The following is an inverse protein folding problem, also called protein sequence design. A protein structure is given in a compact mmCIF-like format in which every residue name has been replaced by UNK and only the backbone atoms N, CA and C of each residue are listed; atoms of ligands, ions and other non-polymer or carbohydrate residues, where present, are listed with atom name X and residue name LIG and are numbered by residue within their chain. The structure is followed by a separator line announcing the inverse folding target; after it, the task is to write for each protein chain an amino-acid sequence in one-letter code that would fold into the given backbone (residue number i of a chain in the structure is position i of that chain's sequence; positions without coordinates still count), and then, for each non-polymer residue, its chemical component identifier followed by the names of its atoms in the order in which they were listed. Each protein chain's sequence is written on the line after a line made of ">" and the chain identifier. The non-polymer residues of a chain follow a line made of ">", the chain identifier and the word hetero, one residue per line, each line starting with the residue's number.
data_IF_320766497105
#
_entry.id   IF_320766497105
#
_cell.length_a   1.000
_cell.length_b   1.000
_cell.length_c   1.000
_cell.angle_alpha   90.00
_cell.angle_beta   90.00
_cell.angle_gamma   90.00
#
_symmetry.space_group_name_H-M   'P 1'
#
loop_
_entity.id
_entity.type
_entity.pdbx_description
1 polymer ?
#
# COMPACT_ATOMS: atom_id res chain seq x y z
N UNK A 1 14.67 -39.37 -29.61
CA UNK A 1 13.76 -39.45 -28.59
C UNK A 1 12.89 -37.61 -29.16
N UNK A 2 11.86 -37.34 -29.38
CA UNK A 2 11.25 -36.04 -29.91
C UNK A 2 10.24 -35.87 -29.13
N UNK A 3 10.21 -35.18 -28.52
CA UNK A 3 9.04 -34.69 -27.28
C UNK A 3 7.93 -33.91 -27.86
N UNK A 4 6.71 -34.41 -27.92
CA UNK A 4 5.21 -33.69 -28.60
C UNK A 4 5.20 -32.54 -27.58
N UNK A 5 5.17 -31.55 -29.06
CA UNK A 5 5.07 -30.37 -28.91
C UNK A 5 3.37 -30.17 -28.89
N UNK A 6 2.91 -30.43 -27.70
CA UNK A 6 1.46 -29.68 -27.34
C UNK A 6 1.70 -28.29 -27.71
N UNK A 7 0.56 -28.02 -28.81
CA UNK A 7 0.53 -26.71 -29.22
C UNK A 7 0.17 -25.92 -28.27
N UNK A 8 0.63 -23.88 -28.52
CA UNK A 8 0.31 -23.54 -27.19
C UNK A 8 -1.10 -22.99 -27.04
N UNK A 9 -1.86 -23.51 -27.82
CA UNK A 9 -3.38 -23.48 -27.38
C UNK A 9 -4.00 -24.72 -26.69
N UNK A 10 -3.41 -25.71 -26.73
CA UNK A 10 -3.31 -26.74 -25.16
C UNK A 10 -3.14 -26.14 -23.85
N UNK A 11 -1.94 -25.67 -24.11
CA UNK A 11 -1.90 -25.25 -22.53
C UNK A 11 -2.84 -23.57 -22.16
N UNK A 12 -3.41 -23.44 -23.71
CA UNK A 12 -4.23 -22.04 -22.63
C UNK A 12 -5.49 -22.88 -22.10
N UNK A 13 -5.73 -24.01 -23.05
CA UNK A 13 -7.63 -24.84 -22.52
C UNK A 13 -7.03 -25.56 -21.38
N UNK A 14 -6.13 -25.62 -21.27
CA UNK A 14 -5.73 -26.22 -19.31
C UNK A 14 -5.78 -24.64 -18.35
N UNK A 15 -5.44 -23.96 -18.87
CA UNK A 15 -5.76 -22.85 -18.00
C UNK A 15 -6.82 -22.36 -18.08
N UNK A 16 -8.18 -22.12 -18.56
CA UNK A 16 -9.08 -21.48 -18.61
C UNK A 16 -9.90 -23.18 -18.02
N UNK A 17 -10.33 -23.46 -17.11
CA UNK A 17 -11.50 -23.74 -16.95
C UNK A 17 -12.34 -23.25 -17.34
N UNK A 18 -13.80 -23.64 -17.96
CA UNK A 18 -15.20 -23.16 -18.17
C UNK A 18 -15.82 -23.21 -16.87
N UNK A 19 -16.13 -21.87 -16.16
CA UNK A 19 -16.74 -22.15 -15.20
C UNK A 19 -17.43 -20.77 -15.02
N UNK A 20 -18.70 -20.32 -15.16
CA UNK A 20 -19.19 -19.31 -15.20
C UNK A 20 -19.13 -18.44 -14.04
N UNK A 21 -18.68 -18.56 -12.94
CA UNK A 21 -18.22 -18.18 -12.15
C UNK A 21 -16.49 -18.05 -12.05
N UNK A 22 -16.39 -16.45 -12.39
CA UNK A 22 -15.19 -16.20 -12.81
C UNK A 22 -13.91 -15.48 -11.13
N UNK A 23 -13.20 -16.21 -11.01
CA UNK A 23 -12.77 -15.98 -9.67
C UNK A 23 -11.70 -14.95 -9.81
N UNK A 24 -11.79 -13.86 -9.72
CA UNK A 24 -10.91 -12.44 -9.98
C UNK A 24 -9.03 -13.04 -9.52
N UNK A 25 -9.34 -13.20 -8.64
CA UNK A 25 -7.60 -14.55 -8.80
C UNK A 25 -6.69 -15.11 -10.00
N UNK A 26 -7.58 -16.19 -10.32
CA UNK A 26 -7.69 -16.68 -11.20
C UNK A 26 -7.24 -16.24 -12.56
N UNK A 27 -7.79 -14.67 -12.81
CA UNK A 27 -8.40 -14.15 -13.93
C UNK A 27 -6.26 -13.38 -14.09
N UNK A 28 -6.53 -12.61 -13.02
CA UNK A 28 -4.53 -12.04 -12.54
C UNK A 28 -4.11 -13.13 -12.93
N UNK A 29 -3.73 -14.09 -12.56
CA UNK A 29 -3.36 -15.59 -12.38
C UNK A 29 -2.83 -15.45 -14.25
N UNK A 30 -4.11 -15.51 -14.81
CA UNK A 30 -3.67 -15.97 -16.10
C UNK A 30 -3.42 -14.37 -17.17
N UNK A 31 -3.66 -13.85 -16.67
CA UNK A 31 -2.91 -12.78 -17.25
C UNK A 31 -1.36 -12.05 -16.76
N UNK A 32 -0.96 -12.94 -15.70
CA UNK A 32 0.36 -11.76 -15.33
C UNK A 32 0.98 -13.86 -16.30
N UNK A 33 0.41 -15.00 -16.36
CA UNK A 33 0.84 -15.94 -16.85
C UNK A 33 1.17 -15.89 -18.86
N UNK A 34 0.56 -15.27 -19.03
CA UNK A 34 0.51 -14.39 -20.52
C UNK A 34 1.66 -13.28 -20.44
N UNK A 35 1.39 -12.51 -19.63
CA UNK A 35 2.45 -11.60 -19.62
C UNK A 35 4.31 -11.73 -19.34
N UNK A 36 4.37 -13.28 -19.08
CA UNK A 36 5.28 -13.93 -18.67
C UNK A 36 5.98 -14.93 -19.62
N UNK A 37 4.77 -15.12 -20.54
CA UNK A 37 4.98 -16.42 -21.90
C UNK A 37 5.57 -15.57 -23.21
N UNK A 38 5.08 -14.30 -23.04
CA UNK A 38 5.01 -13.50 -24.21
C UNK A 38 6.73 -12.44 -24.48
N UNK A 39 7.54 -13.01 -24.61
CA UNK A 39 8.49 -11.93 -25.16
C UNK A 39 8.49 -10.90 -25.53
N UNK A 40 8.78 -10.24 -24.81
CA UNK A 40 9.11 -8.18 -25.45
C UNK A 40 8.02 -7.57 -24.99
N UNK A 41 6.73 -8.37 -24.13
CA UNK A 41 6.05 -7.52 -23.34
C UNK A 41 6.04 -7.26 -22.65
N UNK A 42 5.36 -5.62 -21.86
CA UNK A 42 5.50 -5.14 -20.48
C UNK A 42 5.21 -6.09 -19.22
N UNK A 43 5.61 -5.90 -18.64
CA UNK A 43 5.00 -6.86 -16.99
C UNK A 43 4.29 -5.54 -16.09
N UNK A 44 3.21 -5.28 -17.00
CA UNK A 44 2.41 -3.68 -16.78
C UNK A 44 1.40 -5.06 -15.05
N UNK A 45 0.57 -5.47 -15.51
CA UNK A 45 -0.58 -6.21 -14.64
C UNK A 45 0.56 -6.82 -13.27
N UNK A 46 1.55 -7.78 -13.33
CA UNK A 46 2.20 -8.16 -12.80
C UNK A 46 3.01 -7.60 -11.50
N UNK A 47 3.75 -6.49 -12.17
CA UNK A 47 4.22 -5.15 -11.20
C UNK A 47 3.44 -4.52 -10.51
N UNK A 48 1.88 -4.15 -11.14
CA UNK A 48 0.73 -3.89 -10.45
C UNK A 48 0.46 -4.47 -9.30
N UNK A 49 0.17 -5.94 -9.67
CA UNK A 49 0.15 -7.06 -8.63
C UNK A 49 0.93 -6.65 -7.35
N UNK A 50 2.07 -7.11 -7.83
CA UNK A 50 3.24 -7.01 -6.93
C UNK A 50 3.41 -6.00 -6.14
N UNK A 51 2.90 -4.79 -6.40
CA UNK A 51 2.84 -3.24 -5.96
C UNK A 51 1.54 -3.27 -4.65
N UNK A 52 0.55 -3.86 -5.10
CA UNK A 52 -0.64 -4.04 -4.78
C UNK A 52 -0.56 -5.04 -3.41
N UNK A 53 0.21 -6.46 -3.39
CA UNK A 53 0.76 -6.79 -2.44
C UNK A 53 1.83 -6.47 -1.40
N UNK A 54 2.50 -5.36 -1.93
CA UNK A 54 3.25 -5.14 -0.92
C UNK A 54 2.73 -3.89 -0.27
N UNK A 55 1.63 -3.44 -0.73
CA UNK A 55 0.82 -2.22 0.15
C UNK A 55 -0.50 -2.49 0.88
N UNK A 56 -0.56 -3.75 0.50
CA UNK A 56 -1.83 -4.84 1.21
C UNK A 56 -1.55 -5.63 2.15
N UNK A 57 -1.78 -6.27 3.43
CA UNK A 57 -1.63 -7.25 4.00
C UNK A 57 -3.16 -7.19 4.89
N UNK A 58 -3.89 -6.49 5.19
CA UNK A 58 -5.08 -6.26 5.98
C UNK A 58 -5.93 -5.82 5.67
N UNK A 59 -7.36 -6.22 5.73
CA UNK A 59 -8.28 -5.34 5.70
C UNK A 59 -8.14 -3.63 5.64
N UNK A 60 -7.36 -3.43 6.52
CA UNK A 60 -7.30 -2.49 7.27
C UNK A 60 -6.68 -1.25 6.36
N UNK A 61 -5.58 -2.11 5.40
CA UNK A 61 -4.69 -1.62 4.50
C UNK A 61 -5.67 -1.27 3.45
N UNK A 62 -6.22 -2.20 2.90
CA UNK A 62 -7.36 -1.97 1.96
C UNK A 62 -8.14 -0.60 2.28
N UNK A 63 -8.72 -0.67 3.27
CA UNK A 63 -10.20 0.12 3.78
C UNK A 63 -8.96 1.95 3.71
N UNK A 64 -7.90 1.85 4.09
CA UNK A 64 -7.07 3.46 4.06
C UNK A 64 -7.03 3.75 2.14
N UNK A 65 -6.55 2.85 1.94
CA UNK A 65 -6.18 2.84 0.15
C UNK A 65 -7.83 3.36 -0.28
N UNK A 66 -8.78 2.93 -0.30
CA UNK A 66 -10.11 3.08 -0.59
C UNK A 66 -10.24 4.40 -0.06
N UNK A 67 -10.19 5.01 1.29
CA UNK A 67 -10.21 5.85 1.40
C UNK A 67 -9.24 7.20 0.81
N UNK A 68 -8.29 6.84 1.08
CA UNK A 68 -6.95 7.24 -0.51
C UNK A 68 -8.08 7.97 -1.74
N UNK A 69 -8.61 6.96 -2.38
CA UNK A 69 -9.21 7.00 -3.62
C UNK A 69 -8.08 5.99 -4.35
N UNK A 70 -6.86 5.47 -3.45
CA UNK A 70 -6.08 5.02 -4.60
C UNK A 70 -6.43 3.37 -5.49
N UNK A 71 -7.30 2.76 -4.84
CA UNK A 71 -8.35 1.82 -5.35
C UNK A 71 -9.84 2.01 -4.88
N UNK A 72 -10.35 1.27 -5.80
CA UNK A 72 -12.28 0.98 -5.44
C UNK A 72 -12.25 -0.29 -5.30
N UNK A 73 -13.20 -0.38 -3.85
CA UNK A 73 -13.41 -1.92 -3.50
C UNK A 73 -14.40 -2.69 -4.02
N UNK A 74 -14.41 -3.41 -4.71
CA UNK A 74 -15.38 -3.75 -5.69
C UNK A 74 -16.35 -5.29 -5.27
N UNK A 75 -15.55 -6.18 -4.40
CA UNK A 75 -15.42 -6.71 -3.56
C UNK A 75 -16.67 -6.77 -2.19
N UNK A 76 -17.41 -7.85 -1.92
CA UNK A 76 -18.23 -8.02 -1.00
C UNK A 76 -17.40 -7.33 0.78
N UNK A 77 -16.34 -7.51 1.03
CA UNK A 77 -15.30 -7.02 2.01
C UNK A 77 -14.11 -6.98 1.44
N UNK A 78 -13.64 -5.69 2.38
CA UNK A 78 -12.10 -5.49 2.39
C UNK A 78 -11.37 -6.76 2.83
N UNK A 79 -11.46 -7.77 3.44
CA UNK A 79 -11.26 -8.85 4.02
C UNK A 79 -11.08 -9.65 2.59
N UNK A 80 -11.51 -9.88 1.61
CA UNK A 80 -12.17 -10.49 0.20
C UNK A 80 -10.73 -9.95 -0.56
N UNK A 81 -10.48 -8.34 -0.47
CA UNK A 81 -9.23 -7.95 -1.47
C UNK A 81 -8.32 -7.91 -0.79
N UNK A 82 -7.87 -8.34 0.50
CA UNK A 82 -6.75 -8.45 0.93
C UNK A 82 -5.88 -10.14 1.08
N UNK A 83 -7.14 -11.11 1.29
CA UNK A 83 -7.13 -12.32 0.80
C UNK A 83 -6.53 -12.71 -1.23
N UNK A 84 -7.35 -12.06 -1.83
CA UNK A 84 -7.08 -12.12 -2.95
C UNK A 84 -5.90 -11.55 -3.58
N UNK A 85 -4.70 -10.83 -3.03
CA UNK A 85 -3.59 -10.14 -3.40
C UNK A 85 -2.63 -10.71 -2.74
N UNK A 86 -2.89 -11.05 -1.39
CA UNK A 86 -1.96 -11.66 -0.83
C UNK A 86 -1.85 -13.60 -1.66
N UNK A 87 -3.12 -14.00 -1.92
CA UNK A 87 -3.15 -15.67 -2.37
C UNK A 87 -2.36 -15.38 -3.92
N UNK A 88 -2.92 -14.31 -4.95
CA UNK A 88 -1.91 -14.40 -5.95
C UNK A 88 -0.95 -14.52 -6.74
N UNK A 89 0.17 -13.36 -5.15
CA UNK A 89 1.71 -13.19 -5.12
C UNK A 89 2.14 -14.62 -4.44
N UNK A 90 1.77 -15.57 -3.84
CA UNK A 90 1.99 -16.94 -3.71
C UNK A 90 2.46 -17.44 -4.10
N UNK A 91 3.25 -17.69 -4.68
CA UNK A 91 4.50 -18.54 -5.09
C UNK A 91 5.06 -18.01 -6.85
N UNK A 92 4.65 -16.87 -7.17
CA UNK A 92 5.69 -16.49 -8.21
C UNK A 92 7.00 -15.64 -8.08
N UNK A 93 7.54 -15.55 -8.87
CA UNK A 93 9.07 -14.73 -8.57
C UNK A 93 8.40 -13.50 -10.00
N UNK A 94 8.45 -12.55 -9.62
CA UNK A 94 8.09 -11.44 -10.24
C UNK A 94 9.39 -10.82 -11.18
N UNK A 95 9.18 -10.69 -12.30
CA UNK A 95 10.47 -9.56 -12.69
C UNK A 95 9.67 -8.05 -13.28
N UNK A 96 10.22 -7.27 -11.94
CA UNK A 96 9.44 -5.65 -11.98
C UNK A 96 9.65 -4.72 -12.99
N UNK A 97 8.71 -4.44 -13.10
CA UNK A 97 8.49 -3.18 -14.43
C UNK A 97 9.90 -2.10 -14.12
N UNK A 98 10.68 -1.26 -14.75
CA UNK A 98 11.13 -0.47 -14.03
C UNK A 98 10.73 0.75 -13.88
N UNK A 99 9.35 1.26 -14.27
CA UNK A 99 8.48 1.96 -13.92
C UNK A 99 8.17 2.00 -12.62
N UNK A 100 7.07 1.07 -12.12
CA UNK A 100 6.82 0.29 -10.55
C UNK A 100 8.01 0.52 -9.84
N UNK A 101 9.07 -0.17 -10.05
CA UNK A 101 10.48 -0.22 -8.92
C UNK A 101 10.54 1.46 -9.22
N UNK A 102 10.90 2.38 -9.53
CA UNK A 102 11.09 3.95 -9.44
C UNK A 102 10.01 4.24 -8.72
N UNK A 103 8.78 3.88 -8.86
CA UNK A 103 7.66 4.48 -7.71
C UNK A 103 7.91 3.65 -6.39
N UNK A 104 8.14 2.44 -6.42
CA UNK A 104 8.27 1.86 -5.40
C UNK A 104 9.40 2.31 -4.18
N UNK A 105 10.95 2.78 -4.73
CA UNK A 105 11.58 3.75 -4.38
C UNK A 105 11.34 4.61 -3.59
N UNK A 106 10.23 5.46 -4.54
CA UNK A 106 10.17 6.60 -4.05
C UNK A 106 8.73 6.48 -3.14
N UNK A 107 7.89 5.79 -2.75
CA UNK A 107 7.39 5.39 -1.65
C UNK A 107 8.46 4.79 -0.32
N UNK A 108 9.42 4.21 -0.85
CA UNK A 108 10.06 3.80 0.53
C UNK A 108 10.92 5.22 0.99
N UNK A 109 11.20 5.75 -0.04
CA UNK A 109 11.48 6.88 0.25
C UNK A 109 10.80 7.82 0.99
N UNK A 110 9.67 7.89 0.66
CA UNK A 110 8.79 8.89 1.30
C UNK A 110 8.50 8.56 2.70
N UNK A 111 8.20 7.43 2.86
CA UNK A 111 8.34 6.39 4.08
C UNK A 111 9.34 6.74 5.03
N UNK A 112 10.29 6.27 4.58
CA UNK A 112 11.92 7.06 5.45
C UNK A 112 11.91 8.05 5.49
N UNK A 113 11.37 9.14 4.99
CA UNK A 113 11.77 10.65 5.27
C UNK A 113 11.75 10.55 6.98
N UNK A 114 12.76 10.90 7.32
CA UNK A 114 12.58 11.61 8.80
C UNK A 114 11.80 12.35 9.32
N UNK A 115 11.12 13.70 8.20
CA UNK A 115 9.45 14.00 9.25
C UNK A 115 8.69 12.58 9.17
N UNK A 116 8.39 12.16 8.14
CA UNK A 116 6.92 11.47 7.90
C UNK A 116 7.17 10.27 9.23
N UNK A 117 7.83 9.33 9.36
CA UNK A 117 8.91 8.95 10.57
C UNK A 117 8.21 9.48 11.82
N UNK A 118 8.77 11.09 12.05
CA UNK A 118 8.58 11.37 13.46
C UNK A 118 7.42 11.69 13.42
N UNK A 119 6.35 12.25 12.49
CA UNK A 119 4.78 12.27 12.50
C UNK A 119 4.12 10.85 12.67
N UNK A 120 4.14 9.86 11.82
CA UNK A 120 4.37 8.33 12.19
C UNK A 120 4.08 8.33 13.82
N UNK A 121 5.62 8.25 14.45
CA UNK A 121 5.54 8.11 15.94
C UNK A 121 4.56 8.79 16.36
N UNK A 122 4.93 10.42 16.80
CA UNK A 122 3.88 10.89 17.29
C UNK A 122 2.19 10.77 17.17
N UNK A 123 2.38 10.52 16.13
CA UNK A 123 0.91 9.94 15.98
C UNK A 123 0.38 9.13 16.78
N UNK A 124 1.17 7.99 16.68
CA UNK A 124 1.02 6.50 17.10
C UNK A 124 1.27 6.52 18.75
N UNK A 125 2.14 7.35 19.43
CA UNK A 125 2.52 7.58 20.63
C UNK A 125 1.56 8.23 21.35
N UNK A 126 1.24 9.54 20.57
CA UNK A 126 0.29 10.88 21.78
C UNK A 126 -1.39 11.19 21.36
N UNK A 127 -1.82 10.61 19.71
CA UNK A 127 -2.78 10.78 19.47
C UNK A 127 -3.38 9.54 19.98
N UNK A 128 -2.68 8.24 20.33
CA UNK A 128 -3.49 7.19 20.61
C UNK A 128 -4.01 7.32 22.31
N UNK A 129 -3.52 7.78 23.00
CA UNK A 129 -4.35 7.98 24.53
C UNK A 129 -4.25 9.49 24.74
N UNK A 130 -6.12 9.80 24.92
CA UNK A 130 -6.52 10.69 24.71
C UNK A 130 -6.30 11.50 26.09
N UNK A 131 -5.34 11.38 27.02
CA UNK A 131 -4.38 11.54 28.47
C UNK A 131 -3.45 12.45 27.78
N UNK A 132 -2.92 11.67 27.24
CA UNK A 132 -1.52 12.37 26.44
C UNK A 132 -2.23 13.62 25.39
N UNK A 133 -3.47 13.51 25.11
CA UNK A 133 -3.51 14.78 24.17
C UNK A 133 -3.91 16.04 25.14
N UNK A 134 -4.79 15.72 25.97
CA UNK A 134 -5.20 16.49 27.02
C UNK A 134 -4.08 17.11 28.12
N UNK A 135 -3.17 16.56 28.19
CA UNK A 135 -1.50 16.82 28.92
C UNK A 135 -0.95 17.66 28.04
N UNK A 136 -0.72 17.51 26.62
CA UNK A 136 -0.28 18.31 25.49
C UNK A 136 -0.52 19.61 25.07
N UNK A 137 -1.58 19.39 25.41
CA UNK A 137 -2.83 20.95 25.31
C UNK A 137 -2.45 21.79 26.51
N UNK A 138 -2.80 21.29 27.52
CA UNK A 138 -2.70 22.36 28.73
C UNK A 138 -1.00 22.74 28.45
N UNK A 139 0.02 21.36 28.33
CA UNK A 139 1.63 22.27 28.62
C UNK A 139 2.01 23.46 27.30
N UNK A 140 1.12 23.25 26.43
CA UNK A 140 0.89 24.21 25.33
C UNK A 140 0.19 25.53 25.21
N UNK A 141 -0.64 25.62 26.64
CA UNK A 141 -1.37 26.95 27.05
C UNK A 141 -0.58 27.11 27.90
N UNK A 142 -0.40 26.47 28.78
CA UNK A 142 0.95 27.52 29.99
C UNK A 142 2.35 27.82 29.37
N UNK A 143 2.65 27.10 28.47
CA UNK A 143 3.81 27.77 27.78
C UNK A 143 3.69 28.79 26.92
N UNK A 144 2.36 29.20 26.41
CA UNK A 144 2.04 30.59 25.63
C UNK A 144 1.29 31.62 26.34
N UNK A 145 0.79 31.29 28.07
CA UNK A 145 1.00 31.95 29.05
C UNK A 145 1.67 32.67 29.84
N UNK A 146 3.01 31.93 29.68
CA UNK A 146 4.24 32.09 30.15
C UNK A 146 5.23 32.85 29.29
N UNK A 147 5.50 32.62 27.89
CA UNK A 147 5.82 33.51 27.08
C UNK A 147 4.86 35.18 26.57
N UNK A 148 3.35 34.59 26.93
CA UNK A 148 3.03 36.37 27.08
C UNK A 148 3.36 37.16 28.44
N UNK A 149 3.42 36.20 29.39
CA UNK A 149 3.61 37.14 30.41
C UNK A 149 5.29 37.40 30.94
N UNK A 150 6.57 36.94 30.01
CA UNK A 150 7.87 36.78 29.98
C UNK A 150 7.89 38.35 29.33
N UNK A 151 6.94 38.43 28.12
CA UNK A 151 7.03 39.38 27.00
C UNK A 151 6.25 40.65 27.75
N UNK A 152 5.52 40.54 28.68
CA UNK A 152 4.68 42.28 29.04
C UNK A 152 5.80 42.11 30.03
N UNK A 153 6.79 41.26 30.83
CA UNK A 153 7.40 41.47 32.16
C UNK A 153 8.73 42.34 31.69
N UNK A 154 9.04 42.09 30.24
CA UNK A 154 10.75 42.64 30.00
C UNK A 154 10.29 44.23 29.23
N UNK A 155 9.18 43.81 28.71
CA UNK A 155 8.13 45.30 27.99
C UNK A 155 8.36 46.43 29.09
N UNK A 156 7.53 46.20 30.56
CA UNK A 156 7.30 46.38 31.78
C UNK A 156 8.78 47.23 31.96
N UNK A 157 9.75 46.23 32.13
CA UNK A 157 11.18 46.91 32.45
C UNK A 157 11.87 48.13 31.61
N UNK A 158 11.58 47.87 30.24
CA UNK A 158 12.05 48.70 29.77
C UNK A 158 11.68 50.23 29.28
N UNK A 159 10.31 50.09 29.80
CA UNK A 159 9.50 51.51 29.68
C UNK A 159 9.32 52.35 30.73
#
# INVERSE_FOLDING_TARGET
>A
MRRPMLSSATYLLILFPGSTHYDQGTFLLNVMAFEQLHVGMDNHVSSFVNLMDDLIDTAKDVQLLVDSGIIENRMESDQQVAELFNRVTKGMAFFENAKLKGLRTRLIRHCKRRRNLWRARFVNTHLRDPWTVIALLAAGLLLCLTLIQTVYSVLSYIK
#
